data_IF_431491211143
#
_entry.id   IF_431491211143
#
_cell.length_a   1.000
_cell.length_b   1.000
_cell.length_c   1.000
_cell.angle_alpha   90.00
_cell.angle_beta   90.00
_cell.angle_gamma   90.00
#
_symmetry.space_group_name_H-M   'P 1'
#
loop_
_entity.id
_entity.type
_entity.pdbx_description
1 polymer ?
#
# COMPACT_ATOMS: atom_id res chain seq x y z
N UNK A 1 1.33 -16.70 -10.93
CA UNK A 1 2.06 -15.81 -10.16
C UNK A 1 2.66 -16.94 -9.11
N UNK A 2 3.25 -17.45 -8.28
CA UNK A 2 3.46 -17.96 -7.17
C UNK A 2 2.64 -17.25 -5.93
N UNK A 3 2.81 -17.99 -4.95
CA UNK A 3 2.30 -17.25 -3.69
C UNK A 3 3.36 -15.75 -3.11
N UNK A 4 4.68 -16.36 -3.44
CA UNK A 4 6.05 -15.44 -2.82
C UNK A 4 5.94 -14.14 -3.74
N UNK A 5 5.47 -14.33 -4.89
CA UNK A 5 5.85 -13.06 -5.79
C UNK A 5 4.28 -12.85 -5.48
N UNK A 6 3.08 -13.03 -5.13
CA UNK A 6 2.10 -12.39 -4.84
C UNK A 6 1.86 -11.45 -3.73
N UNK A 7 2.77 -12.16 -2.76
CA UNK A 7 3.21 -11.08 -1.78
C UNK A 7 3.69 -10.13 -1.47
N UNK A 8 5.11 -10.46 -2.90
CA UNK A 8 5.87 -9.25 -2.81
C UNK A 8 5.29 -8.10 -3.32
N UNK A 9 4.29 -8.41 -4.76
CA UNK A 9 3.19 -7.42 -5.31
C UNK A 9 2.54 -6.99 -4.39
N UNK A 10 1.92 -6.96 -2.96
CA UNK A 10 1.27 -6.39 -2.02
C UNK A 10 1.75 -5.50 -1.03
N UNK A 11 3.03 -6.31 -0.93
CA UNK A 11 4.22 -5.09 -0.31
C UNK A 11 4.73 -3.49 -0.70
N UNK A 12 4.55 -4.22 -2.13
CA UNK A 12 4.89 -3.22 -3.01
C UNK A 12 3.97 -2.01 -2.95
N UNK A 13 2.73 -2.51 -3.22
CA UNK A 13 1.43 -1.57 -2.95
C UNK A 13 1.29 -0.75 -2.11
N UNK A 14 1.21 -1.97 -0.58
CA UNK A 14 1.59 -1.02 0.51
C UNK A 14 2.13 -0.47 0.58
N UNK A 15 3.67 -0.14 0.36
CA UNK A 15 4.81 0.76 0.34
C UNK A 15 3.97 1.70 -0.55
N UNK A 16 4.34 1.98 -1.49
CA UNK A 16 3.41 3.29 -2.14
C UNK A 16 2.04 3.97 -1.76
N UNK A 17 0.89 2.85 -1.24
CA UNK A 17 0.11 3.64 -0.68
C UNK A 17 -0.02 4.84 0.56
N UNK A 18 1.69 3.87 1.30
CA UNK A 18 2.09 4.49 2.85
C UNK A 18 2.55 5.71 2.10
N UNK A 19 3.40 5.58 1.05
CA UNK A 19 3.97 6.73 0.47
C UNK A 19 3.51 7.70 0.09
N UNK A 20 2.13 7.93 -0.37
CA UNK A 20 0.90 8.78 -0.76
C UNK A 20 0.23 8.91 0.55
N UNK A 21 0.22 8.52 1.51
CA UNK A 21 -0.73 9.09 2.42
C UNK A 21 0.18 9.90 3.26
N UNK A 22 1.67 9.39 3.58
CA UNK A 22 2.54 10.15 4.45
C UNK A 22 2.85 11.51 3.42
N UNK A 23 2.46 11.70 2.39
CA UNK A 23 2.69 13.10 1.26
C UNK A 23 1.69 13.48 1.62
N UNK A 24 1.02 13.23 1.70
CA UNK A 24 -0.83 14.06 1.92
C UNK A 24 -0.44 14.74 2.83
N UNK A 25 -0.25 13.71 4.60
CA UNK A 25 -0.53 14.42 5.53
C UNK A 25 0.86 15.51 5.65
N UNK A 26 2.10 15.45 5.16
CA UNK A 26 3.19 16.59 4.90
C UNK A 26 2.71 17.69 4.52
N UNK A 27 1.45 17.54 3.49
CA UNK A 27 1.40 18.59 2.36
C UNK A 27 -0.32 19.06 3.22
N UNK A 28 -0.57 18.63 3.90
CA UNK A 28 -2.06 19.10 4.67
C UNK A 28 -2.15 20.66 4.62
N UNK A 29 -0.96 21.38 5.41
CA UNK A 29 -1.28 22.94 5.53
C UNK A 29 -0.39 23.73 3.99
N UNK A 30 0.00 22.84 2.20
CA UNK A 30 0.04 23.65 1.40
C UNK A 30 -0.67 23.76 0.27
N UNK A 31 -0.96 25.24 0.49
CA UNK A 31 -1.90 25.86 -0.83
C UNK A 31 -1.82 25.38 -2.24
N UNK A 32 -3.55 24.88 -1.97
CA UNK A 32 -3.36 24.16 -3.45
C UNK A 32 -3.61 22.53 -3.91
N UNK A 33 -2.88 22.17 -2.75
CA UNK A 33 -2.45 20.82 -2.41
C UNK A 33 -3.63 19.56 -2.53
N UNK A 34 -3.65 19.10 -3.48
CA UNK A 34 -5.15 17.84 -3.34
C UNK A 34 -4.39 16.74 -2.93
N UNK A 35 -5.18 15.95 -2.40
CA UNK A 35 -4.81 14.80 -1.68
C UNK A 35 -4.88 13.70 -2.80
N UNK A 36 -3.58 12.36 -2.97
CA UNK A 36 -3.67 12.03 -3.80
C UNK A 36 -3.55 10.16 -3.28
N UNK A 37 -4.54 9.51 -4.21
CA UNK A 37 -4.88 7.84 -3.52
C UNK A 37 -4.57 7.00 -4.98
N UNK A 38 -3.63 6.09 -4.19
CA UNK A 38 -3.37 4.87 -5.47
C UNK A 38 -4.31 4.44 -5.65
N UNK A 39 -4.68 3.86 -6.97
CA UNK A 39 -5.46 3.04 -7.62
C UNK A 39 -4.63 1.67 -7.62
N UNK A 40 -5.09 0.65 -7.40
CA UNK A 40 -4.60 -0.63 -7.21
C UNK A 40 -5.70 -1.77 -8.44
N UNK A 41 -4.85 -2.72 -8.91
CA UNK A 41 -5.82 -3.47 -10.19
C UNK A 41 -5.04 -5.13 -9.43
N UNK A 42 -6.07 -6.08 -9.62
CA UNK A 42 -5.58 -7.33 -9.26
C UNK A 42 -4.83 -7.80 -10.74
N UNK A 43 -4.44 -8.74 -10.35
CA UNK A 43 -3.60 -9.27 -11.76
C UNK A 43 -4.23 -10.80 -11.99
N UNK A 44 -4.84 -10.96 -13.12
CA UNK A 44 -4.96 -12.25 -14.06
C UNK A 44 -4.21 -13.67 -13.20
N UNK A 45 -3.46 -13.82 -12.88
CA UNK A 45 -2.23 -14.48 -12.66
C UNK A 45 -2.09 -14.38 -10.88
N UNK A 46 -2.84 -13.85 -10.01
CA UNK A 46 -2.60 -13.75 -8.99
C UNK A 46 -1.35 -12.67 -8.65
N UNK A 47 -1.68 -11.64 -7.27
CA UNK A 47 -1.21 -10.83 -6.58
C UNK A 47 -2.08 -9.45 -7.28
N UNK A 48 -1.01 -7.88 -6.81
CA UNK A 48 -1.88 -6.81 -7.42
C UNK A 48 -1.23 -6.15 -7.89
N UNK A 49 -1.06 -4.56 -8.29
CA UNK A 49 -0.11 -3.81 -9.10
C UNK A 49 -0.76 -2.66 -9.04
N UNK A 50 -0.04 -1.53 -9.17
CA UNK A 50 -0.69 -0.39 -9.09
C UNK A 50 -0.86 0.09 -10.12
N UNK A 51 -2.32 0.50 -10.56
CA UNK A 51 -2.74 1.06 -11.87
C UNK A 51 -2.59 2.83 -12.09
N UNK A 52 -2.14 3.58 -11.43
CA UNK A 52 -2.03 4.63 -11.36
C UNK A 52 -2.45 5.56 -10.27
N UNK A 53 -2.24 7.01 -10.10
CA UNK A 53 -2.35 7.92 -8.84
C UNK A 53 -3.70 8.62 -9.19
N UNK A 54 -4.91 8.92 -8.63
CA UNK A 54 -5.87 9.81 -9.04
C UNK A 54 -5.58 11.49 -7.69
N UNK A 55 -5.92 11.80 -8.13
CA UNK A 55 -6.07 13.31 -7.20
C UNK A 55 -7.21 13.61 -6.76
N UNK A 56 -7.58 14.14 -5.95
CA UNK A 56 -9.32 14.53 -4.62
C UNK A 56 -9.52 15.65 -6.06
N UNK A 57 -10.70 15.64 -6.43
CA UNK A 57 -11.35 16.50 -7.25
C UNK A 57 -12.46 17.85 -6.02
N UNK A 58 -12.14 17.36 -4.43
CA UNK A 58 -12.84 18.08 -3.33
C UNK A 58 -11.94 19.74 -3.39
N UNK A 59 -12.80 20.40 -3.31
CA UNK A 59 -12.70 21.52 -2.67
C UNK A 59 -11.39 21.92 -1.98
N UNK A 60 -10.30 22.33 -2.10
CA UNK A 60 -8.98 22.78 -1.19
C UNK A 60 -9.40 23.56 -0.03
N UNK A 61 -9.36 23.75 1.16
CA UNK A 61 -9.42 24.84 1.66
C UNK A 61 -8.84 26.00 1.59
N UNK A 62 -9.17 27.47 2.30
CA UNK A 62 -8.54 28.75 1.40
C UNK A 62 -7.04 28.78 2.22
N UNK A 63 -6.10 28.97 2.07
CA UNK A 63 -4.80 28.29 1.61
C UNK A 63 -4.43 27.16 2.50
N UNK A 64 -4.85 26.29 2.42
CA UNK A 64 -4.20 25.15 2.52
C UNK A 64 -5.08 23.46 1.82
N UNK A 65 -5.05 22.76 1.77
CA UNK A 65 -5.46 21.52 0.92
C UNK A 65 -6.61 21.02 1.00
N UNK A 66 -7.45 19.92 0.18
CA UNK A 66 -7.89 19.23 0.59
C UNK A 66 -7.81 17.54 1.30
N UNK A 67 -7.02 17.39 1.73
CA UNK A 67 -5.88 16.17 2.87
C UNK A 67 -7.39 16.50 3.95
N UNK A 68 -7.82 14.82 4.17
CA UNK A 68 -8.47 15.10 5.55
C UNK A 68 -7.87 13.99 6.22
N UNK A 69 -7.36 14.72 7.42
CA UNK A 69 -6.27 14.02 8.03
C UNK A 69 -6.25 12.97 8.69
N UNK A 70 -7.89 12.50 9.39
CA UNK A 70 -8.35 11.01 9.53
C UNK A 70 -8.31 10.26 8.42
N UNK A 71 -8.91 10.50 7.14
CA UNK A 71 -8.47 9.54 5.91
C UNK A 71 -7.10 9.11 6.08
N UNK A 72 -6.53 9.91 6.08
CA UNK A 72 -4.96 9.49 5.82
C UNK A 72 -4.49 8.74 7.18
N UNK A 73 -4.97 8.99 8.40
CA UNK A 73 -4.65 8.15 9.45
C UNK A 73 -4.61 6.62 9.54
N UNK A 74 -6.18 6.73 8.67
CA UNK A 74 -6.97 5.43 8.64
C UNK A 74 -6.08 4.73 7.75
N UNK A 75 -5.73 5.15 6.62
CA UNK A 75 -4.85 4.82 5.45
C UNK A 75 -3.63 3.58 6.32
N UNK A 76 -3.06 5.27 6.75
CA UNK A 76 -1.65 4.61 7.73
C UNK A 76 -1.50 3.48 7.79
N UNK A 77 -2.68 3.23 8.58
CA UNK A 77 -3.20 1.93 10.23
C UNK A 77 -3.50 0.69 9.07
N UNK A 78 -4.64 0.97 7.95
CA UNK A 78 -4.60 -0.48 7.49
C UNK A 78 -4.03 -0.60 6.17
N UNK A 79 -2.85 0.25 6.09
CA UNK A 79 -1.89 -0.14 4.88
C UNK A 79 -0.83 -0.98 6.01
N UNK A 80 -0.54 -0.56 6.97
CA UNK A 80 1.05 -0.82 8.03
C UNK A 80 0.49 -2.23 8.29
N UNK A 81 -1.22 -2.67 8.92
CA UNK A 81 -1.66 -3.54 8.82
C UNK A 81 -1.41 -4.95 7.40
N UNK A 82 -1.88 -4.09 6.66
CA UNK A 82 -1.89 -5.11 5.36
C UNK A 82 -0.22 -5.06 4.71
N UNK A 83 0.60 -4.67 5.10
CA UNK A 83 2.20 -4.40 4.84
C UNK A 83 2.61 -6.01 5.74
N UNK A 84 2.39 -5.83 7.25
CA UNK A 84 3.02 -6.65 8.22
C UNK A 84 2.23 -7.95 7.87
N UNK A 85 1.09 -8.08 7.53
CA UNK A 85 0.65 -9.98 7.25
C UNK A 85 1.09 -9.69 6.24
N UNK A 86 1.44 -8.96 5.00
CA UNK A 86 1.84 -9.59 3.77
C UNK A 86 3.47 -10.25 4.30
N UNK A 87 4.19 -9.81 5.21
CA UNK A 87 5.52 -9.98 5.60
C UNK A 87 5.65 -11.06 6.70
N UNK A 88 3.71 -11.38 7.09
CA UNK A 88 3.90 -12.57 7.86
C UNK A 88 3.90 -14.16 6.77
N UNK A 89 2.66 -13.72 5.69
CA UNK A 89 2.62 -14.41 4.71
C UNK A 89 3.70 -15.10 4.13
N UNK A 90 4.80 -14.14 3.77
CA UNK A 90 6.35 -14.24 2.93
C UNK A 90 7.02 -15.64 3.95
N UNK A 91 6.88 -14.80 5.15
CA UNK A 91 7.41 -15.80 6.23
C UNK A 91 7.28 -16.87 6.02
N UNK A 92 6.13 -17.61 6.28
CA UNK A 92 5.20 -18.35 6.32
C UNK A 92 5.62 -19.47 4.70
N UNK A 93 5.79 -18.77 3.60
CA UNK A 93 5.88 -18.99 2.65
C UNK A 93 7.47 -20.03 2.72
N UNK A 94 8.11 -19.11 3.48
CA UNK A 94 9.67 -19.36 3.20
C UNK A 94 10.06 -20.65 4.09
N UNK A 95 9.35 -20.61 5.25
CA UNK A 95 9.00 -21.89 6.39
C UNK A 95 8.69 -22.91 5.70
N UNK A 96 7.89 -22.94 4.62
CA UNK A 96 7.28 -24.30 3.90
C UNK A 96 8.48 -24.53 3.23
N UNK A 97 9.08 -23.72 2.10
CA UNK A 97 9.94 -24.24 1.34
C UNK A 97 11.12 -24.97 2.07
N UNK A 98 11.32 -24.33 3.54
CA UNK A 98 12.62 -24.71 4.12
C UNK A 98 12.77 -26.03 4.53
N UNK A 99 11.25 -26.18 4.95
CA UNK A 99 10.82 -27.63 5.47
C UNK A 99 10.99 -28.59 4.39
N UNK A 100 10.14 -28.29 3.17
CA UNK A 100 10.37 -28.99 1.87
C UNK A 100 11.36 -29.52 1.71
N UNK A 101 12.37 -28.69 1.91
CA UNK A 101 14.04 -28.74 1.16
C UNK A 101 14.76 -29.65 1.94
N UNK A 102 14.53 -29.64 3.57
CA UNK A 102 15.35 -30.47 4.43
C UNK A 102 14.31 -31.80 4.39
N UNK A 103 13.50 -32.20 3.94
CA UNK A 103 12.74 -33.43 4.00
C UNK A 103 13.77 -34.05 2.27
N UNK A 104 14.16 -33.53 1.56
CA UNK A 104 14.90 -33.95 0.60
C UNK A 104 16.10 -34.00 0.55
N UNK A 105 16.58 -33.38 1.35
CA UNK A 105 18.23 -33.70 2.19
C UNK A 105 18.22 -34.91 2.81
#
# INVERSE_FOLDING_TARGET
MDGISAGISGLGVATQSIALSSGNVANVNTDGYRAKSLQQQEQEQGGVRASGVTESQEPTAPGGSNVDLATEAVNLDLKGVSYQADLKFLQAQQNILGTALDLKA
#
